data_IF_083060950031
#
_entry.id   IF_083060950031
#
_cell.length_a   1.000
_cell.length_b   1.000
_cell.length_c   1.000
_cell.angle_alpha   90.00
_cell.angle_beta   90.00
_cell.angle_gamma   90.00
#
_symmetry.space_group_name_H-M   'P 1'
#
loop_
_entity.id
_entity.type
_entity.pdbx_description
1 polymer ?
#
# COMPACT_ATOMS: atom_id res chain seq x y z
N UNK A 1 34.32 5.59 -25.02
CA UNK A 1 33.58 5.30 -23.68
C UNK A 1 32.50 5.07 -23.24
N UNK A 2 32.45 3.61 -23.08
CA UNK A 2 31.54 2.69 -22.66
C UNK A 2 30.90 3.34 -21.26
N UNK A 3 29.90 4.11 -21.05
CA UNK A 3 28.94 4.57 -19.51
C UNK A 3 28.67 3.16 -19.26
N UNK A 4 28.92 2.38 -18.06
CA UNK A 4 28.04 1.48 -18.08
C UNK A 4 27.06 2.09 -17.29
N UNK A 5 26.17 1.61 -16.95
CA UNK A 5 24.83 2.39 -16.39
C UNK A 5 24.31 1.20 -15.97
N UNK A 6 24.21 0.79 -14.40
CA UNK A 6 23.39 -0.24 -13.57
C UNK A 6 21.74 0.64 -13.36
N UNK A 7 20.97 -0.51 -13.35
CA UNK A 7 19.82 0.18 -13.88
C UNK A 7 19.51 -0.59 -11.38
N UNK A 8 18.78 0.53 -11.07
CA UNK A 8 18.84 -0.14 -10.00
C UNK A 8 17.28 -0.33 -9.26
N UNK A 9 16.34 -1.47 -8.72
CA UNK A 9 15.29 -2.13 -8.70
C UNK A 9 14.99 -0.95 -7.20
N UNK A 10 13.94 -0.79 -7.11
CA UNK A 10 13.11 0.24 -6.24
C UNK A 10 11.86 -1.12 -5.63
N UNK A 11 11.54 -1.19 -4.66
CA UNK A 11 10.61 -2.44 -4.67
C UNK A 11 9.58 -1.61 -3.27
N UNK A 12 9.99 -0.56 -3.26
CA UNK A 12 8.70 0.65 -2.44
C UNK A 12 7.84 1.04 -3.30
N UNK A 13 6.41 1.18 -2.88
CA UNK A 13 5.32 1.56 -3.13
C UNK A 13 4.74 2.68 -2.21
N UNK A 14 3.75 2.64 -2.36
CA UNK A 14 3.26 3.43 -1.38
C UNK A 14 3.32 3.38 0.16
N UNK A 15 3.38 4.43 1.09
CA UNK A 15 3.98 4.22 2.35
C UNK A 15 3.05 2.44 2.91
N UNK A 16 3.89 2.17 3.24
CA UNK A 16 4.05 0.88 3.98
C UNK A 16 3.80 -0.36 3.17
N UNK A 17 4.13 -0.66 1.78
CA UNK A 17 3.93 -1.00 0.77
C UNK A 17 5.38 -1.23 -0.24
N UNK A 18 5.35 -2.75 -0.09
CA UNK A 18 6.86 -3.52 -0.90
C UNK A 18 6.36 -4.21 -2.18
N UNK A 19 6.38 -3.89 -3.04
CA UNK A 19 6.34 -4.72 -4.27
C UNK A 19 7.09 -6.10 -3.85
N UNK A 20 5.75 -7.12 -4.37
CA UNK A 20 5.94 -8.96 -4.38
C UNK A 20 6.33 -8.75 -5.57
N UNK A 21 7.44 -8.77 -6.40
CA UNK A 21 8.00 -9.85 -7.70
C UNK A 21 7.02 -11.00 -8.54
N UNK A 22 6.98 -11.89 -7.51
CA UNK A 22 5.61 -12.77 -7.80
C UNK A 22 4.54 -13.05 -8.41
N UNK A 23 3.93 -11.90 -7.65
CA UNK A 23 2.73 -12.18 -7.45
C UNK A 23 1.92 -10.52 -8.12
N UNK A 24 3.02 -9.78 -8.23
CA UNK A 24 3.10 -8.32 -8.96
C UNK A 24 1.53 -7.43 -7.90
N UNK A 25 1.98 -7.81 -6.73
CA UNK A 25 1.02 -7.59 -5.63
C UNK A 25 1.89 -6.61 -5.09
N UNK A 26 0.98 -5.73 -4.55
CA UNK A 26 1.95 -4.90 -3.34
C UNK A 26 1.91 -5.45 -1.67
N UNK A 27 2.73 -5.72 -1.16
CA UNK A 27 3.00 -6.43 0.29
C UNK A 27 2.53 -5.34 1.20
N UNK A 28 1.25 -4.86 1.88
CA UNK A 28 1.18 -3.94 3.30
C UNK A 28 1.04 -4.31 4.62
N UNK A 29 2.03 -5.41 5.20
CA UNK A 29 1.87 -6.11 6.43
C UNK A 29 0.48 -7.34 6.57
N UNK A 30 -0.29 -6.65 6.58
CA UNK A 30 -1.44 -7.64 6.86
C UNK A 30 -2.06 -7.27 5.68
N UNK A 31 -2.10 -7.25 4.59
CA UNK A 31 -2.97 -7.56 3.63
C UNK A 31 -2.12 -7.08 2.00
N UNK A 32 -2.69 -7.89 1.36
CA UNK A 32 -2.15 -7.68 -0.12
C UNK A 32 -2.76 -6.26 -1.11
N UNK A 33 -2.57 -5.45 -1.30
CA UNK A 33 -2.57 -4.49 -2.25
C UNK A 33 -2.58 -4.75 -3.84
N UNK A 34 -3.32 -4.90 -4.43
CA UNK A 34 -3.63 -4.68 -6.18
C UNK A 34 -3.69 -3.31 -7.16
N UNK A 35 -2.64 -3.02 -7.01
CA UNK A 35 -2.65 -1.54 -7.93
C UNK A 35 -3.27 -1.66 -9.29
N UNK A 36 -3.38 -2.87 -10.09
CA UNK A 36 -4.68 -3.24 -10.99
C UNK A 36 -5.95 -2.82 -10.92
N UNK A 37 -6.45 -2.95 -9.48
CA UNK A 37 -8.21 -2.53 -9.24
C UNK A 37 -8.09 -1.49 -8.16
N UNK A 38 -6.63 -0.97 -7.51
CA UNK A 38 -6.80 0.00 -6.35
C UNK A 38 -7.46 -0.64 -4.72
N UNK A 39 -6.96 -1.43 -4.38
CA UNK A 39 -7.55 -2.12 -3.36
C UNK A 39 -7.27 -3.43 -2.95
N UNK A 40 -7.23 -3.84 -1.36
CA UNK A 40 -6.77 -5.26 -0.84
C UNK A 40 -7.39 -5.72 -1.58
N UNK A 41 -6.78 -7.45 -1.71
CA UNK A 41 -7.49 -8.28 -2.02
C UNK A 41 -7.91 -9.28 -0.83
N UNK A 42 -7.44 -8.67 0.39
CA UNK A 42 -8.52 -9.65 1.48
C UNK A 42 -9.02 -8.56 1.94
N UNK A 43 -10.36 -9.18 2.95
CA UNK A 43 -11.20 -8.59 3.75
C UNK A 43 -10.15 -8.08 5.10
N UNK A 44 -10.89 -6.95 5.43
CA UNK A 44 -10.26 -6.07 6.62
C UNK A 44 -10.17 -7.26 8.26
N UNK A 45 -8.85 -7.66 8.37
CA UNK A 45 -9.21 -8.53 9.64
C UNK A 45 -9.31 -7.64 10.63
N UNK A 46 -9.36 -5.94 10.94
CA UNK A 46 -10.10 -6.08 12.02
C UNK A 46 -11.31 -5.78 12.06
N UNK A 47 -11.83 -6.06 10.70
CA UNK A 47 -13.35 -6.30 10.26
C UNK A 47 -13.64 -4.23 10.31
N UNK A 48 -15.21 -4.11 10.39
CA UNK A 48 -15.49 -2.44 10.66
C UNK A 48 -15.14 -1.91 11.07
N UNK A 49 -14.04 -1.98 11.61
CA UNK A 49 -13.17 -0.96 12.61
C UNK A 49 -12.21 -0.25 11.54
N UNK A 50 -11.85 -0.93 10.59
CA UNK A 50 -11.35 0.09 9.07
C UNK A 50 -12.54 0.80 8.42
N UNK A 51 -13.37 0.50 9.19
CA UNK A 51 -14.86 1.30 7.92
C UNK A 51 -15.53 -0.23 7.47
N UNK A 52 -16.75 0.44 6.46
CA UNK A 52 -17.50 -0.19 5.89
C UNK A 52 -17.07 -0.90 4.62
N UNK A 53 -16.36 -0.22 4.17
CA UNK A 53 -15.73 -1.29 2.92
C UNK A 53 -14.17 -2.30 3.29
N UNK A 54 -14.48 -3.52 3.40
CA UNK A 54 -13.74 -4.16 4.10
C UNK A 54 -12.44 -4.39 3.16
N UNK A 55 -12.29 -3.66 1.92
CA UNK A 55 -10.96 -3.86 0.80
C UNK A 55 -10.50 -2.62 0.11
N UNK A 56 -11.12 -1.13 0.96
CA UNK A 56 -10.44 -0.10 0.63
C UNK A 56 -9.27 0.36 1.28
N UNK A 57 -8.42 0.52 0.14
CA UNK A 57 -7.03 0.98 0.50
C UNK A 57 -6.94 2.70 0.73
N UNK A 58 -6.96 3.77 1.72
CA UNK A 58 -6.36 4.94 2.17
C UNK A 58 -7.74 5.68 2.17
N UNK A 59 -8.61 5.21 2.37
CA UNK A 59 -10.13 5.67 2.45
C UNK A 59 -10.36 6.17 0.89
N UNK A 60 -10.40 5.79 0.22
CA UNK A 60 -10.21 5.74 -1.54
C UNK A 60 -9.72 6.93 -1.93
N UNK A 61 -8.78 7.71 -1.58
CA UNK A 61 -8.35 8.89 -1.58
C UNK A 61 -6.77 9.18 -0.79
N UNK A 62 -5.70 7.96 -1.78
CA UNK A 62 -4.52 7.77 -1.97
C UNK A 62 -3.66 9.06 -1.94
N UNK A 63 -3.98 10.24 -2.36
CA UNK A 63 -3.38 11.48 -2.88
C UNK A 63 -3.31 12.17 -1.58
N UNK A 64 -3.95 11.84 -0.16
CA UNK A 64 -4.44 12.74 1.03
C UNK A 64 -4.52 11.75 2.40
N UNK A 65 -4.31 10.44 2.06
CA UNK A 65 -4.15 9.41 3.35
C UNK A 65 -3.40 8.16 2.48
N UNK A 66 -3.02 7.34 3.58
CA UNK A 66 -2.15 6.18 3.33
C UNK A 66 -2.33 5.22 4.31
N UNK A 67 -1.85 3.71 4.15
CA UNK A 67 -2.34 2.88 5.24
C UNK A 67 -1.17 1.95 5.68
N UNK A 68 -0.64 2.50 6.87
CA UNK A 68 0.97 2.25 7.59
C UNK A 68 1.40 0.63 7.44
N UNK A 69 -0.09 -0.47 7.56
CA UNK A 69 0.28 -1.38 8.34
C UNK A 69 -0.65 -2.59 7.67
N UNK A 70 -1.67 -1.78 7.11
CA UNK A 70 -2.84 -2.54 6.27
C UNK A 70 -3.83 -3.04 6.91
N UNK A 71 -4.02 -1.74 8.26
CA UNK A 71 -5.55 -2.17 8.83
C UNK A 71 -6.64 -0.54 8.89
N UNK A 72 -5.47 0.60 8.85
CA UNK A 72 -6.64 1.46 9.55
C UNK A 72 -5.44 2.66 8.13
N UNK A 73 -6.72 4.07 7.61
CA UNK A 73 -6.19 4.66 7.24
C UNK A 73 -5.63 6.10 7.89
N UNK A 74 -4.47 6.49 7.70
CA UNK A 74 -4.40 7.90 8.44
C UNK A 74 -4.16 8.89 7.42
N UNK A 75 -4.30 10.18 7.80
CA UNK A 75 -4.19 11.15 6.88
C UNK A 75 -2.66 11.86 6.32
N UNK A 76 -2.24 12.20 5.34
CA UNK A 76 -0.98 11.88 5.58
C UNK A 76 -0.59 13.76 6.03
N UNK A 77 -1.16 13.89 6.41
CA UNK A 77 -0.78 15.73 7.50
C UNK A 77 -0.46 15.35 8.78
N UNK A 78 -1.02 13.76 8.94
CA UNK A 78 -0.92 13.18 10.60
C UNK A 78 0.67 12.71 10.65
N UNK A 79 1.56 13.41 10.74
CA UNK A 79 3.18 13.38 11.63
C UNK A 79 2.82 13.44 12.76
N UNK A 80 2.35 12.02 13.48
CA UNK A 80 2.73 12.51 15.13
C UNK A 80 4.47 12.52 15.28
N UNK A 81 4.90 13.41 16.10
CA UNK A 81 6.21 13.44 16.41
C UNK A 81 5.94 12.63 18.30
#
# INVERSE_FOLDING_TARGET
MNILTADIENNLRFPGQYYDAETGLHYNWNRYYSPETGRYIAADPIGLGGGINLYRYANANPANWYDFDGLTAAAASLVMY
#
